data_IF_182867468993
#
_entry.id   IF_182867468993
#
_cell.length_a   1.000
_cell.length_b   1.000
_cell.length_c   1.000
_cell.angle_alpha   90.00
_cell.angle_beta   90.00
_cell.angle_gamma   90.00
#
_symmetry.space_group_name_H-M   'P 1'
#
loop_
_entity.id
_entity.type
_entity.pdbx_description
1 polymer ?
#
# COMPACT_ATOMS: atom_id res chain seq x y z
N UNK A 1 -0.72 -1.59 26.59
CA UNK A 1 0.76 -1.76 26.60
C UNK A 1 1.17 -1.43 24.77
N UNK A 2 1.89 -1.20 24.00
CA UNK A 2 2.16 -0.88 22.82
C UNK A 2 3.47 -1.77 22.47
N UNK A 3 3.05 -2.95 21.89
CA UNK A 3 4.27 -4.08 21.80
C UNK A 3 5.07 -3.49 20.73
N UNK A 4 5.00 -2.92 19.42
CA UNK A 4 6.00 -2.31 18.66
C UNK A 4 5.21 -1.26 18.01
N UNK A 5 6.30 -0.67 17.29
CA UNK A 5 5.94 0.77 16.34
C UNK A 5 6.75 0.47 15.40
N UNK A 6 5.80 0.52 13.80
CA UNK A 6 6.91 0.21 12.97
C UNK A 6 6.16 1.70 12.08
N UNK A 7 7.61 1.84 11.62
CA UNK A 7 7.63 3.14 10.74
C UNK A 7 7.23 2.69 9.22
N UNK A 8 6.63 3.64 8.32
CA UNK A 8 6.24 3.39 6.86
C UNK A 8 7.96 3.74 6.20
N UNK A 9 8.13 2.80 5.46
CA UNK A 9 8.73 2.64 4.49
C UNK A 9 8.34 3.23 2.94
N UNK A 10 9.17 4.54 2.36
CA UNK A 10 8.27 4.51 0.90
C UNK A 10 8.69 2.98 -0.12
N UNK A 11 7.53 2.74 -1.09
CA UNK A 11 7.90 1.85 -2.00
C UNK A 11 7.52 2.80 -3.26
N UNK A 12 8.03 2.26 -4.53
CA UNK A 12 6.85 2.64 -5.77
C UNK A 12 6.48 1.94 -6.15
N UNK A 13 5.49 1.81 -6.84
CA UNK A 13 4.23 1.12 -6.98
C UNK A 13 4.26 1.05 -8.89
N UNK A 14 5.25 1.30 -9.13
CA UNK A 14 5.38 2.17 -11.02
C UNK A 14 5.49 3.83 -10.86
N UNK A 15 3.44 4.31 -10.71
CA UNK A 15 3.63 5.63 -11.15
C UNK A 15 3.67 6.27 -10.20
N UNK A 16 3.67 5.92 -8.37
CA UNK A 16 3.40 7.01 -7.47
C UNK A 16 4.09 5.75 -6.48
N UNK A 17 4.67 6.62 -5.22
CA UNK A 17 5.00 5.61 -4.18
C UNK A 17 3.79 5.52 -2.81
N UNK A 18 3.80 4.82 -2.07
CA UNK A 18 3.54 4.47 -0.95
C UNK A 18 4.10 4.12 0.46
N UNK A 19 3.35 4.55 1.49
CA UNK A 19 3.89 4.04 3.06
C UNK A 19 3.50 2.14 2.79
N UNK A 20 4.70 1.62 2.83
CA UNK A 20 4.30 0.62 3.05
C UNK A 20 4.90 0.15 4.59
N UNK A 21 3.69 -0.74 5.25
CA UNK A 21 4.26 -0.81 6.66
C UNK A 21 4.47 -2.43 6.83
N UNK A 22 3.11 -3.30 5.90
CA UNK A 22 3.84 -4.84 6.15
C UNK A 22 3.97 -5.21 5.02
N UNK A 23 4.74 -6.52 4.54
CA UNK A 23 5.28 -6.84 5.87
C UNK A 23 6.71 -6.16 6.61
N UNK A 24 7.14 -6.15 7.29
CA UNK A 24 7.94 -6.03 7.90
C UNK A 24 9.20 -6.94 8.49
N UNK A 25 10.40 -6.56 8.61
CA UNK A 25 11.28 -7.18 9.20
C UNK A 25 11.70 -7.98 10.35
N UNK A 26 10.59 -7.21 11.27
CA UNK A 26 10.05 -7.82 12.88
C UNK A 26 8.93 -8.23 12.86
N UNK A 27 8.10 -7.76 11.97
CA UNK A 27 6.39 -8.21 11.97
C UNK A 27 5.89 -8.83 10.82
N UNK A 28 5.92 -9.78 10.20
CA UNK A 28 5.57 -10.20 8.61
C UNK A 28 3.97 -9.57 8.56
N UNK A 29 2.90 -10.36 9.68
CA UNK A 29 1.72 -10.10 9.61
C UNK A 29 0.97 -9.51 11.45
N UNK A 30 -0.07 -9.44 11.03
CA UNK A 30 -0.77 -8.75 11.93
C UNK A 30 -2.24 -9.49 12.20
N UNK A 31 -2.90 -10.62 12.58
CA UNK A 31 -3.64 -11.34 12.72
C UNK A 31 -3.76 -11.69 11.06
N UNK A 32 -4.95 -11.78 10.18
CA UNK A 32 -5.28 -11.77 8.95
C UNK A 32 -4.42 -10.94 7.66
N UNK A 33 -3.90 -9.75 8.39
CA UNK A 33 -3.42 -8.73 7.35
C UNK A 33 -2.05 -9.74 7.32
N UNK A 34 -1.47 -9.63 6.00
CA UNK A 34 -0.25 -10.33 5.64
C UNK A 34 0.35 -8.88 4.65
N UNK A 35 -0.20 -7.77 4.19
CA UNK A 35 -0.23 -6.45 4.13
C UNK A 35 -0.57 -5.35 3.68
N UNK A 36 -0.02 -4.09 3.88
CA UNK A 36 -0.73 -2.92 4.57
C UNK A 36 0.14 -1.83 3.43
N UNK A 37 -0.36 -0.81 2.84
CA UNK A 37 0.16 -0.38 2.46
C UNK A 37 -0.76 1.66 2.44
N UNK A 38 -0.11 2.50 2.93
CA UNK A 38 -0.93 3.63 2.80
C UNK A 38 -0.60 4.81 2.02
N UNK A 39 -1.91 4.79 0.52
CA UNK A 39 -1.52 5.39 -0.14
C UNK A 39 -1.64 7.00 0.06
N UNK A 40 -0.70 8.05 -0.62
CA UNK A 40 -1.27 9.69 0.17
C UNK A 40 -0.94 10.04 1.35
N UNK A 41 -0.85 10.99 1.96
CA UNK A 41 -1.89 12.08 0.95
C UNK A 41 -0.90 12.69 -0.12
N UNK A 42 -1.65 12.92 -1.49
CA UNK A 42 -1.22 13.30 -2.83
C UNK A 42 -2.51 13.70 -3.95
N UNK A 43 -1.80 15.01 -3.95
CA UNK A 43 -2.67 15.86 -5.05
C UNK A 43 -2.15 14.94 -6.40
N UNK A 44 -3.09 14.27 -7.15
CA UNK A 44 -3.17 13.80 -8.74
C UNK A 44 -3.60 14.85 -9.43
N UNK A 45 -3.00 15.39 -10.46
CA UNK A 45 -3.44 16.21 -11.42
C UNK A 45 -4.47 15.21 -12.09
N UNK A 46 -5.32 16.04 -12.82
CA UNK A 46 -6.67 15.39 -13.84
C UNK A 46 -5.94 14.80 -15.30
N UNK A 47 -6.29 13.81 -15.80
CA UNK A 47 -6.40 13.22 -16.99
C UNK A 47 -4.80 12.74 -16.29
N UNK A 48 -4.54 11.98 -15.78
CA UNK A 48 -2.83 10.94 -15.61
C UNK A 48 -3.04 10.29 -16.68
N UNK A 49 -1.86 10.24 -17.44
CA UNK A 49 -1.60 8.95 -18.86
C UNK A 49 -2.29 7.66 -18.21
N UNK A 50 -2.17 6.97 -19.05
CA UNK A 50 -2.47 4.98 -18.75
C UNK A 50 -1.45 4.65 -17.76
N UNK A 51 -0.14 5.01 -17.78
CA UNK A 51 0.71 4.84 -17.76
C UNK A 51 0.80 4.57 -15.73
N UNK A 52 -0.02 5.64 -15.73
CA UNK A 52 -0.33 5.87 -14.10
C UNK A 52 -0.87 4.71 -13.62
N UNK A 53 -1.75 3.47 -14.13
CA UNK A 53 -2.25 2.48 -13.86
C UNK A 53 -1.55 2.06 -13.12
N UNK A 54 -2.28 1.05 -12.07
CA UNK A 54 -1.16 -0.15 -11.60
C UNK A 54 -1.54 -1.17 -12.40
N UNK A 55 -0.80 -2.16 -13.25
CA UNK A 55 -0.62 -2.79 -14.67
C UNK A 55 -0.66 -4.24 -14.17
N UNK A 56 -1.74 -5.08 -14.94
CA UNK A 56 -1.95 -5.63 -15.24
C UNK A 56 -1.50 -7.16 -13.63
N UNK A 57 -1.44 -7.81 -12.74
CA UNK A 57 -1.25 -8.90 -12.00
C UNK A 57 -2.13 -9.65 -11.37
N UNK A 58 -1.55 -10.75 -11.08
CA UNK A 58 -2.58 -12.04 -10.54
C UNK A 58 -2.42 -11.85 -8.62
N UNK A 59 -3.55 -12.50 -8.24
CA UNK A 59 -3.31 -12.58 -6.65
C UNK A 59 -3.78 -14.01 -6.66
N UNK A 60 -3.47 -14.92 -5.62
CA UNK A 60 -4.29 -16.09 -5.30
C UNK A 60 -4.00 -16.62 -3.30
N UNK A 61 -5.09 -16.90 -3.33
CA UNK A 61 -4.78 -17.48 -1.30
C UNK A 61 -4.74 -15.83 -0.71
N UNK A 62 -5.44 -14.90 -1.09
CA UNK A 62 -6.03 -13.60 -0.37
C UNK A 62 -7.02 -13.16 -1.05
N UNK A 63 -7.30 -11.79 -0.48
CA UNK A 63 -8.32 -10.90 -0.86
C UNK A 63 -7.07 -8.88 -0.38
N UNK A 64 -8.05 -8.66 -1.94
CA UNK A 64 -7.53 -7.07 -1.58
C UNK A 64 -8.82 -6.27 -0.96
N UNK A 65 -8.01 -5.41 0.23
CA UNK A 65 -9.00 -4.28 0.48
C UNK A 65 -8.73 -2.95 0.07
N UNK A 66 -9.70 -2.69 -0.61
CA UNK A 66 -9.17 -0.74 -0.66
C UNK A 66 -10.01 0.03 -0.14
N UNK A 67 -9.75 0.66 0.87
CA UNK A 67 -10.67 1.68 1.43
C UNK A 67 -9.72 3.11 1.53
N UNK A 68 -11.00 3.41 0.29
CA UNK A 68 -11.05 5.20 -0.03
C UNK A 68 -11.17 6.57 0.85
N UNK A 69 -9.99 6.85 1.60
CA UNK A 69 -10.22 8.36 2.31
C UNK A 69 -10.73 9.57 1.49
N UNK A 70 -10.25 9.77 0.50
CA UNK A 70 -10.64 10.80 -0.48
C UNK A 70 -10.13 10.69 -1.92
N UNK A 71 -11.11 11.20 -2.88
CA UNK A 71 -11.05 10.97 -4.52
C UNK A 71 -11.77 11.74 -5.20
#
# INVERSE_FOLDING_TARGET
MIEQVIDQRRRSIGSFEVGRLLPSGRRRLVGPFIFFDHMGPVELPRGLPREADVRPHPHIGLCTVTYVFAG
#
